data_IF_552760417605
#
_entry.id   IF_552760417605
#
_cell.length_a   1.000
_cell.length_b   1.000
_cell.length_c   1.000
_cell.angle_alpha   90.00
_cell.angle_beta   90.00
_cell.angle_gamma   90.00
#
_symmetry.space_group_name_H-M   'P 1'
#
loop_
_entity.id
_entity.type
_entity.pdbx_description
1 polymer ?
#
# COMPACT_ATOMS: atom_id res chain seq x y z
N UNK A 1 24.92 9.65 36.74
CA UNK A 1 25.04 9.84 35.58
C UNK A 1 24.46 11.54 35.23
N UNK A 2 25.42 12.43 34.48
CA UNK A 2 24.93 13.96 34.06
C UNK A 2 24.64 13.71 32.58
N UNK A 3 24.03 14.60 32.89
CA UNK A 3 23.20 15.04 31.04
C UNK A 3 23.46 16.72 30.90
N UNK A 4 23.70 17.14 29.78
CA UNK A 4 24.03 18.25 29.95
C UNK A 4 23.48 18.27 28.51
N UNK A 5 22.22 19.47 27.98
CA UNK A 5 21.94 19.84 27.29
C UNK A 5 21.84 21.56 26.40
N UNK A 6 22.98 21.81 25.51
CA UNK A 6 23.09 23.06 25.12
C UNK A 6 21.75 23.73 24.15
N UNK A 7 21.08 24.62 24.42
CA UNK A 7 19.75 24.66 23.38
C UNK A 7 19.94 26.00 22.52
N UNK A 8 21.30 26.18 23.09
CA UNK A 8 22.17 27.29 21.34
C UNK A 8 22.74 25.98 20.25
N UNK A 9 22.90 25.08 20.21
CA UNK A 9 23.82 24.70 19.64
C UNK A 9 23.07 23.41 18.71
N UNK A 10 22.97 23.84 17.73
CA UNK A 10 22.38 23.40 16.50
C UNK A 10 23.06 22.13 15.99
N UNK A 11 23.02 20.95 15.99
CA UNK A 11 23.87 19.66 15.42
C UNK A 11 23.08 19.18 13.78
N UNK A 12 21.80 19.50 13.73
CA UNK A 12 21.32 19.04 12.27
C UNK A 12 19.78 19.05 12.93
N UNK A 13 18.96 18.99 11.36
CA UNK A 13 17.88 18.81 11.46
C UNK A 13 16.98 17.14 11.50
N UNK A 14 16.21 16.87 13.18
CA UNK A 14 15.80 15.61 13.77
C UNK A 14 14.47 16.07 12.39
N UNK A 15 14.04 14.75 11.79
CA UNK A 15 13.02 14.10 11.37
C UNK A 15 12.21 13.50 11.97
N UNK A 16 11.29 13.29 12.19
CA UNK A 16 9.87 12.40 12.52
C UNK A 16 9.46 11.38 11.57
N UNK A 17 10.73 10.52 11.45
CA UNK A 17 10.99 9.16 10.48
C UNK A 17 10.41 8.09 11.47
N UNK A 18 9.64 8.13 12.49
CA UNK A 18 8.81 7.25 13.30
C UNK A 18 7.10 7.53 13.39
N UNK A 19 7.09 8.34 12.38
CA UNK A 19 5.38 8.75 12.30
C UNK A 19 4.42 7.62 11.42
N UNK A 20 4.72 6.75 11.71
CA UNK A 20 4.07 5.17 10.44
C UNK A 20 3.16 4.13 11.49
N UNK A 21 2.22 3.65 11.43
CA UNK A 21 1.67 2.65 12.48
C UNK A 21 1.04 1.80 10.79
N UNK A 22 1.06 0.45 11.54
CA UNK A 22 0.04 -0.47 10.83
C UNK A 22 -1.00 -1.45 11.11
N UNK A 23 -1.40 -2.50 10.57
CA UNK A 23 -2.28 -3.52 10.91
C UNK A 23 -3.03 -4.04 9.61
N UNK A 24 -3.43 -4.97 9.73
CA UNK A 24 -4.40 -6.27 9.27
C UNK A 24 -5.36 -6.79 9.94
N UNK A 25 -6.41 -7.38 8.31
CA UNK A 25 -6.75 -7.04 7.42
C UNK A 25 -7.35 -5.47 7.47
N UNK A 26 -7.29 -4.91 5.78
CA UNK A 26 -7.80 -3.96 5.13
C UNK A 26 -9.43 -3.81 5.81
N UNK A 27 -10.01 -4.41 5.85
CA UNK A 27 -11.16 -5.31 6.18
C UNK A 27 -11.69 -4.53 7.57
N UNK A 28 -10.83 -4.37 8.14
CA UNK A 28 -11.08 -3.62 9.54
C UNK A 28 -11.44 -2.14 9.20
N UNK A 29 -11.28 -1.65 8.22
CA UNK A 29 -11.23 0.61 7.91
C UNK A 29 -12.95 0.13 7.90
N UNK A 30 -13.43 -0.79 7.56
CA UNK A 30 -15.05 -0.52 7.54
C UNK A 30 -15.67 -0.66 8.82
N UNK A 31 -15.19 -0.96 10.21
CA UNK A 31 -15.69 -0.96 11.18
C UNK A 31 -15.96 0.16 12.09
N UNK A 32 -16.71 0.02 13.43
CA UNK A 32 -17.29 1.19 14.14
C UNK A 32 -16.03 1.52 14.97
N UNK A 33 -15.40 0.55 15.06
CA UNK A 33 -13.91 0.06 16.18
C UNK A 33 -12.83 0.66 15.44
N UNK A 34 -12.41 0.75 14.45
CA UNK A 34 -11.27 0.83 13.75
C UNK A 34 -11.72 2.52 13.25
N UNK A 35 -12.40 2.98 13.10
CA UNK A 35 -13.02 4.48 12.52
C UNK A 35 -12.92 5.46 14.23
N UNK A 36 -13.43 4.20 15.44
CA UNK A 36 -12.19 5.20 16.82
C UNK A 36 -10.65 5.47 16.76
N UNK A 37 -10.43 4.34 16.39
CA UNK A 37 -8.69 4.02 16.15
C UNK A 37 -8.41 4.49 15.59
N UNK A 38 -8.40 4.64 14.55
CA UNK A 38 -8.02 6.06 13.44
C UNK A 38 -8.25 7.39 14.35
N UNK A 39 -9.47 7.54 14.54
CA UNK A 39 -9.66 8.98 15.12
C UNK A 39 -8.76 9.26 16.49
N UNK A 40 -7.95 8.47 17.07
CA UNK A 40 -7.10 8.83 17.92
C UNK A 40 -5.71 8.73 17.45
N UNK A 41 -5.49 7.57 16.41
CA UNK A 41 -4.16 8.11 15.31
C UNK A 41 -3.66 9.44 15.14
N UNK A 42 -4.76 10.15 14.60
CA UNK A 42 -5.00 11.04 13.53
C UNK A 42 -4.89 12.67 14.90
N UNK A 43 -5.39 12.32 16.07
CA UNK A 43 -5.44 12.96 17.38
C UNK A 43 -4.22 12.79 17.87
N UNK A 44 -3.29 12.71 17.10
CA UNK A 44 -1.59 12.68 17.94
C UNK A 44 -1.08 14.40 17.06
N UNK A 45 -0.72 15.13 18.00
CA UNK A 45 -0.44 16.22 17.51
C UNK A 45 0.91 16.76 16.61
N UNK A 46 0.63 17.32 15.70
CA UNK A 46 1.92 17.91 14.96
C UNK A 46 2.64 16.47 13.78
N UNK A 47 1.42 16.12 13.19
CA UNK A 47 1.43 14.99 12.22
C UNK A 47 2.57 13.63 12.84
N UNK A 48 2.24 13.40 14.36
CA UNK A 48 3.01 12.70 15.16
C UNK A 48 2.91 11.04 14.41
N UNK A 49 1.39 11.21 14.30
CA UNK A 49 1.11 10.27 13.65
C UNK A 49 0.78 10.14 12.08
N UNK A 50 1.45 10.11 10.91
CA UNK A 50 0.79 10.56 9.56
C UNK A 50 0.42 8.99 8.99
N UNK A 51 1.37 8.11 8.66
CA UNK A 51 0.93 7.15 7.74
C UNK A 51 0.40 6.10 8.74
N UNK A 52 -0.42 4.94 7.51
CA UNK A 52 -0.92 3.91 7.88
C UNK A 52 -0.41 2.51 6.83
N UNK A 53 0.23 1.52 7.22
CA UNK A 53 0.59 0.72 6.53
C UNK A 53 -0.80 -0.71 6.59
N UNK A 54 -1.29 -1.23 5.60
CA UNK A 54 -2.51 -2.10 5.78
C UNK A 54 -2.25 -2.80 4.60
N UNK A 55 -2.47 -3.96 5.70
CA UNK A 55 -2.17 -5.01 4.46
C UNK A 55 -3.24 -5.45 3.93
N UNK A 56 -3.49 -6.16 2.74
CA UNK A 56 -4.88 -6.52 1.89
C UNK A 56 -5.38 -5.77 1.71
N UNK A 57 -4.94 -4.25 0.92
CA UNK A 57 -5.92 -3.06 0.66
C UNK A 57 -6.77 -3.57 -0.74
N UNK A 58 -5.90 -4.88 -1.81
CA UNK A 58 -6.76 -4.87 -2.79
C UNK A 58 -8.24 -6.10 -2.62
N UNK A 59 -8.06 -6.43 -1.32
CA UNK A 59 -9.05 -7.12 -0.84
C UNK A 59 -10.39 -6.22 -1.09
N UNK A 60 -10.54 -4.67 -1.13
CA UNK A 60 -11.43 -3.77 -1.13
C UNK A 60 -12.07 -3.89 -2.15
N UNK A 61 -11.77 -4.16 -3.27
CA UNK A 61 -11.78 -3.82 -4.47
C UNK A 61 -12.40 -5.04 -5.56
N UNK A 62 -13.06 -5.04 -6.57
CA UNK A 62 -13.55 -5.86 -7.11
C UNK A 62 -13.46 -5.38 -8.81
N UNK A 63 -12.44 -5.78 -9.24
CA UNK A 63 -12.04 -5.61 -10.70
C UNK A 63 -13.00 -6.87 -12.01
N UNK A 64 -13.38 -5.74 -12.86
CA UNK A 64 -13.71 -6.87 -14.18
C UNK A 64 -13.13 -6.75 -15.41
N UNK A 65 -12.63 -7.70 -16.14
CA UNK A 65 -11.70 -7.77 -16.85
C UNK A 65 -12.46 -8.05 -18.22
N UNK A 66 -12.44 -7.41 -19.49
CA UNK A 66 -12.63 -7.75 -20.91
C UNK A 66 -10.74 -8.36 -21.53
N UNK A 67 -10.61 -9.17 -21.63
CA UNK A 67 -9.83 -9.75 -21.98
C UNK A 67 -8.30 -9.43 -20.53
N UNK A 68 -7.52 -8.09 -21.64
CA UNK A 68 -6.54 -7.91 -20.50
C UNK A 68 -6.82 -6.28 -20.00
N UNK A 69 -7.83 -5.64 -20.47
CA UNK A 69 -8.70 -4.55 -20.11
C UNK A 69 -9.29 -4.85 -18.78
N UNK A 70 -9.35 -3.65 -18.39
CA UNK A 70 -10.01 -3.08 -16.90
C UNK A 70 -11.67 -2.85 -17.32
N UNK A 71 -12.44 -3.65 -17.69
CA UNK A 71 -13.64 -3.09 -18.21
C UNK A 71 -14.91 -2.47 -17.54
N UNK A 72 -14.37 -2.70 -15.69
CA UNK A 72 -15.01 -1.95 -14.58
C UNK A 72 -14.49 -2.54 -13.20
N UNK A 73 -14.69 -1.46 -12.19
CA UNK A 73 -14.07 -2.11 -11.13
C UNK A 73 -15.15 -1.42 -10.01
N UNK A 74 -15.57 -2.09 -8.81
CA UNK A 74 -16.52 -1.07 -7.77
C UNK A 74 -14.81 -0.67 -6.78
N UNK A 75 -14.93 0.36 -6.65
CA UNK A 75 -13.74 0.73 -5.41
C UNK A 75 -14.13 1.03 -4.11
N UNK A 76 -15.56 1.00 -3.68
CA UNK A 76 -16.59 1.65 -3.06
C UNK A 76 -16.12 0.99 -1.76
N UNK A 77 -15.78 0.06 -1.47
CA UNK A 77 -14.76 -0.28 -0.18
C UNK A 77 -13.80 -0.13 -0.18
N UNK A 78 -12.42 0.30 -0.77
CA UNK A 78 -11.04 0.68 -1.18
C UNK A 78 -11.56 2.26 -0.44
N UNK A 79 -12.51 2.90 -1.37
CA UNK A 79 -12.53 4.41 -1.24
C UNK A 79 -13.28 4.55 0.41
N UNK A 80 -14.36 3.49 1.21
CA UNK A 80 -14.38 3.87 2.08
C UNK A 80 -13.40 4.08 3.54
N UNK A 81 -12.32 2.73 2.98
CA UNK A 81 -10.87 2.55 3.97
C UNK A 81 -10.08 3.78 4.20
N UNK A 82 -9.81 4.43 2.31
CA UNK A 82 -9.08 5.59 2.55
C UNK A 82 -9.47 7.21 2.68
N UNK A 83 -10.92 7.17 2.39
CA UNK A 83 -11.62 8.18 2.77
C UNK A 83 -11.55 8.19 4.52
N UNK A 84 -11.11 7.26 5.28
CA UNK A 84 -11.26 7.37 6.80
C UNK A 84 -9.71 7.45 7.15
N UNK A 85 -8.75 6.89 6.69
CA UNK A 85 -7.23 7.60 6.45
C UNK A 85 -7.83 9.19 6.89
N UNK A 86 -7.62 9.62 5.36
CA UNK A 86 -7.58 10.90 4.98
C UNK A 86 -8.56 11.55 5.47
N UNK A 87 -9.66 11.83 5.93
CA UNK A 87 -10.46 12.50 7.07
C UNK A 87 -10.17 12.53 8.51
N UNK A 88 -8.60 11.79 8.63
CA UNK A 88 -8.08 11.78 10.25
C UNK A 88 -6.60 12.65 10.10
N UNK A 89 -6.06 12.73 8.84
CA UNK A 89 -4.86 13.13 8.20
C UNK A 89 -3.84 11.85 8.10
N UNK A 90 -3.93 11.01 8.39
CA UNK A 90 -3.60 9.84 8.12
C UNK A 90 -3.30 9.63 6.30
N UNK A 91 -2.11 9.00 5.43
CA UNK A 91 -2.06 8.77 4.44
C UNK A 91 -1.82 7.10 4.74
N UNK A 92 -1.78 6.05 3.46
CA UNK A 92 -1.58 5.16 2.99
C UNK A 92 -0.05 5.07 2.94
N UNK A 93 0.62 4.23 3.44
CA UNK A 93 1.44 3.09 2.77
C UNK A 93 0.71 1.98 1.91
N UNK A 94 0.47 2.40 0.50
CA UNK A 94 0.12 1.60 0.25
C UNK A 94 0.49 -0.03 -0.51
N UNK A 95 0.60 -1.02 0.33
CA UNK A 95 0.90 -2.29 -0.28
C UNK A 95 -0.14 -2.71 -1.63
N UNK A 96 0.57 -2.73 -2.90
CA UNK A 96 -0.38 -3.56 -3.41
C UNK A 96 -0.18 -5.35 -3.32
N UNK A 97 -1.05 -5.73 -2.25
CA UNK A 97 -1.38 -6.81 -1.13
C UNK A 97 -2.85 -6.86 -1.62
N UNK A 98 -2.84 -8.30 -1.83
CA UNK A 98 -4.67 -9.35 -1.93
C UNK A 98 -4.55 -9.44 -3.85
N UNK A 99 -5.74 -10.19 -3.43
CA UNK A 99 -6.12 -11.36 -4.69
C UNK A 99 -7.77 -10.90 -4.73
N UNK A 100 -7.65 -9.26 -5.70
CA UNK A 100 -9.41 -8.93 -5.51
C UNK A 100 -10.21 -10.43 -7.10
N UNK A 101 -11.17 -10.90 -5.81
CA UNK A 101 -12.61 -11.54 -6.23
C UNK A 101 -11.89 -13.24 -6.35
N UNK A 102 -10.11 -13.06 -6.22
CA UNK A 102 -9.94 -14.55 -6.61
C UNK A 102 -8.90 -14.99 -7.79
N UNK A 103 -9.53 -13.32 -8.72
CA UNK A 103 -8.57 -13.52 -10.22
C UNK A 103 -7.21 -13.91 -10.74
N UNK A 104 -6.57 -13.99 -9.51
CA UNK A 104 -5.19 -14.10 -10.11
C UNK A 104 -4.72 -15.27 -9.25
N UNK A 105 -4.11 -16.37 -9.98
CA UNK A 105 -3.20 -17.45 -9.88
C UNK A 105 -1.70 -17.75 -10.10
N UNK A 106 -1.20 -17.06 -11.20
CA UNK A 106 0.07 -17.14 -11.50
C UNK A 106 0.71 -15.92 -12.16
N UNK A 107 1.44 -15.40 -11.46
CA UNK A 107 2.81 -14.04 -12.10
C UNK A 107 3.72 -14.43 -13.44
N UNK A 108 3.53 -15.93 -13.62
CA UNK A 108 4.24 -16.47 -14.77
C UNK A 108 3.20 -16.43 -15.95
N UNK A 109 2.20 -15.89 -15.71
CA UNK A 109 1.31 -15.91 -16.59
C UNK A 109 1.41 -14.26 -17.21
N UNK A 110 1.37 -14.19 -18.63
CA UNK A 110 1.63 -13.52 -19.35
C UNK A 110 0.29 -12.40 -19.36
N UNK A 111 -0.92 -12.71 -19.67
CA UNK A 111 -2.12 -12.09 -19.27
C UNK A 111 -2.76 -11.58 -17.94
N UNK A 112 -2.28 -12.09 -16.65
CA UNK A 112 -2.17 -12.39 -15.34
C UNK A 112 -1.54 -10.72 -15.30
N UNK A 113 -0.16 -10.94 -15.85
CA UNK A 113 0.74 -9.59 -15.82
C UNK A 113 0.15 -8.06 -16.02
N UNK A 114 -0.31 -8.40 -17.39
CA UNK A 114 -1.10 -7.30 -18.48
C UNK A 114 -2.70 -6.82 -17.39
N UNK A 115 -3.01 -8.04 -16.86
CA UNK A 115 -4.12 -7.04 -16.19
C UNK A 115 -4.45 -6.63 -14.99
N UNK A 116 -2.77 -6.96 -14.27
CA UNK A 116 -2.30 -6.32 -12.86
C UNK A 116 -2.31 -5.12 -13.03
N UNK A 117 -0.96 -5.20 -14.04
CA UNK A 117 -0.76 -4.16 -14.65
C UNK A 117 -1.34 -2.94 -14.74
N UNK A 118 -2.74 -3.24 -15.68
CA UNK A 118 -3.66 -2.54 -16.00
C UNK A 118 -4.77 -2.17 -14.79
N UNK A 119 -4.82 -2.97 -13.62
CA UNK A 119 -5.35 -2.58 -12.62
C UNK A 119 -4.49 -1.52 -11.45
N UNK A 120 -3.36 -1.55 -11.03
CA UNK A 120 -2.64 -0.84 -10.58
C UNK A 120 -2.60 0.44 -11.05
N UNK A 121 -2.17 1.11 -12.79
CA UNK A 121 -2.53 1.77 -13.47
C UNK A 121 -4.22 2.40 -12.91
N UNK A 122 -5.23 2.10 -13.09
CA UNK A 122 -6.73 2.25 -13.23
C UNK A 122 -6.63 2.70 -11.64
N UNK A 123 -6.17 2.14 -10.46
CA UNK A 123 -6.16 2.35 -8.98
C UNK A 123 -5.48 3.71 -9.01
N UNK A 124 -4.23 3.68 -9.21
CA UNK A 124 -3.51 5.34 -9.00
C UNK A 124 -4.19 6.14 -9.38
N UNK A 125 -5.03 6.22 -11.36
CA UNK A 125 -5.76 6.98 -11.70
C UNK A 125 -7.16 7.13 -10.79
N UNK A 126 -7.55 6.83 -10.31
CA UNK A 126 -9.28 6.75 -9.66
C UNK A 126 -8.71 7.09 -8.01
N UNK A 127 -7.06 7.05 -7.79
CA UNK A 127 -6.95 7.51 -6.40
C UNK A 127 -6.73 8.75 -6.31
N UNK A 128 -5.59 9.60 -7.78
CA UNK A 128 -5.51 11.14 -8.21
C UNK A 128 -6.90 11.84 -8.59
N UNK A 129 -7.81 11.15 -9.08
CA UNK A 129 -9.11 11.52 -9.76
C UNK A 129 -9.67 12.01 -7.84
N UNK A 130 -9.89 11.16 -7.41
CA UNK A 130 -10.73 11.57 -5.67
C UNK A 130 -10.27 12.21 -4.84
N UNK A 131 -8.56 12.11 -4.58
CA UNK A 131 -8.13 12.13 -3.39
C UNK A 131 -7.02 13.84 -3.99
N UNK A 132 -6.76 13.70 -5.63
CA UNK A 132 -6.15 15.06 -5.80
C UNK A 132 -4.32 13.90 -6.29
N UNK A 133 -3.94 14.57 -7.24
CA UNK A 133 -2.76 14.54 -7.34
C UNK A 133 -1.47 14.30 -6.58
N UNK A 134 -1.51 15.70 -5.94
CA UNK A 134 -0.30 15.91 -5.24
C UNK A 134 -0.76 15.43 -4.07
N UNK A 135 -1.62 14.88 -3.63
CA UNK A 135 -1.96 13.67 -2.37
C UNK A 135 -1.42 12.48 -2.35
N UNK A 136 -1.82 11.78 -3.60
CA UNK A 136 -1.07 10.33 -4.04
C UNK A 136 0.23 10.76 -3.93
N UNK A 137 0.55 11.59 -4.38
CA UNK A 137 2.32 11.89 -4.45
C UNK A 137 3.05 11.72 -3.49
N UNK A 138 2.07 11.87 -2.47
CA UNK A 138 3.07 11.54 -1.10
C UNK A 138 2.56 10.44 -0.48
N UNK A 139 1.83 9.81 -0.75
CA UNK A 139 1.88 8.18 -0.96
C UNK A 139 3.04 7.44 -1.00
N UNK A 140 2.94 6.02 -0.41
CA UNK A 140 3.94 5.34 -0.45
C UNK A 140 3.55 3.87 -1.06
N UNK A 141 3.65 3.55 -2.04
CA UNK A 141 3.22 2.47 -2.93
C UNK A 141 4.41 1.27 -2.09
N UNK A 142 3.93 0.36 -2.44
CA UNK A 142 4.95 -1.11 -1.39
C UNK A 142 4.52 -2.58 -2.20
N UNK A 143 5.11 -3.34 -2.11
CA UNK A 143 5.09 -4.61 -2.37
C UNK A 143 4.31 -5.71 -1.54
N UNK A 144 3.74 -6.24 -1.53
CA UNK A 144 3.33 -7.54 -0.91
C UNK A 144 4.45 -7.78 0.37
N UNK A 145 3.56 -8.01 1.53
CA UNK A 145 4.07 -7.92 2.77
C UNK A 145 4.91 -9.57 2.70
N UNK A 146 6.42 -9.35 3.55
CA UNK A 146 6.80 -9.98 3.65
C UNK A 146 7.14 -11.36 2.19
N UNK A 147 7.62 -11.39 1.27
CA UNK A 147 7.27 -12.54 0.58
C UNK A 147 8.29 -13.70 0.51
N UNK A 148 9.24 -13.66 1.94
CA UNK A 148 10.07 -14.38 2.31
C UNK A 148 9.38 -15.61 2.96
N UNK A 149 8.26 -15.21 3.76
CA UNK A 149 7.53 -16.14 4.47
C UNK A 149 6.55 -17.44 4.23
N UNK A 150 7.12 -18.35 3.75
CA UNK A 150 6.07 -19.66 3.40
C UNK A 150 4.70 -19.54 4.25
N UNK A 151 4.22 -19.00 5.04
CA UNK A 151 3.13 -19.39 6.02
C UNK A 151 2.07 -17.69 5.50
N UNK A 152 2.69 -16.80 4.77
CA UNK A 152 2.33 -16.00 4.11
C UNK A 152 1.31 -15.83 2.96
N UNK A 153 2.12 -16.84 2.30
CA UNK A 153 1.32 -17.57 0.81
C UNK A 153 1.05 -19.11 1.12
N UNK A 154 -1.06 -18.49 1.41
CA UNK A 154 -1.18 -19.43 2.34
C UNK A 154 -2.13 -20.24 0.46
N UNK A 155 -0.93 -20.35 -0.57
CA UNK A 155 -1.00 -20.80 -1.70
C UNK A 155 -1.78 -19.65 -2.58
N UNK A 156 -1.67 -19.01 -1.78
CA UNK A 156 -2.85 -17.75 -3.03
C UNK A 156 -1.41 -17.18 -3.88
N UNK A 157 -0.48 -16.37 -3.61
CA UNK A 157 0.00 -15.23 -4.76
C UNK A 157 1.35 -14.93 -4.56
N UNK A 158 2.57 -14.71 -4.94
CA UNK A 158 3.16 -15.82 -5.92
C UNK A 158 3.83 -16.77 -5.42
N UNK A 159 4.83 -17.49 -6.31
CA UNK A 159 5.27 -19.02 -5.70
C UNK A 159 6.67 -18.84 -5.77
N UNK A 160 6.79 -18.19 -6.55
CA UNK A 160 8.63 -18.52 -6.40
C UNK A 160 9.12 -17.06 -6.91
N UNK A 161 10.53 -16.89 -6.67
CA UNK A 161 11.27 -15.45 -7.23
C UNK A 161 10.87 -14.60 -8.85
N UNK A 162 10.50 -15.82 -9.55
CA UNK A 162 10.41 -15.08 -10.65
C UNK A 162 9.02 -14.37 -10.74
N UNK A 163 7.87 -14.82 -10.16
CA UNK A 163 6.49 -14.76 -10.36
C UNK A 163 6.56 -13.48 -9.17
N UNK A 164 7.69 -13.30 -8.21
CA UNK A 164 7.43 -12.05 -7.52
C UNK A 164 8.02 -10.83 -8.33
N UNK A 165 9.37 -11.13 -9.06
CA UNK A 165 9.76 -10.28 -10.21
C UNK A 165 9.03 -9.93 -10.92
N UNK A 166 8.20 -10.40 -11.70
CA UNK A 166 7.13 -10.18 -12.69
C UNK A 166 6.02 -9.50 -12.28
N UNK A 167 5.39 -9.64 -11.17
CA UNK A 167 4.65 -9.10 -10.41
C UNK A 167 4.95 -7.62 -9.89
N UNK A 168 6.26 -7.46 -9.18
CA UNK A 168 7.09 -6.00 -8.76
C UNK A 168 7.29 -5.34 -10.54
N UNK A 169 7.58 -5.61 -11.63
CA UNK A 169 7.69 -5.04 -12.49
C UNK A 169 5.85 -4.43 -13.42
N UNK A 170 4.82 -5.55 -13.41
CA UNK A 170 4.11 -5.31 -13.50
C UNK A 170 3.04 -4.00 -12.40
N UNK A 171 3.79 -4.04 -11.44
CA UNK A 171 3.53 -3.10 -10.21
C UNK A 171 3.92 -1.44 -10.85
N UNK A 172 5.28 -1.41 -10.66
CA UNK A 172 5.87 -0.60 -11.14
C UNK A 172 5.34 0.03 -12.87
N UNK A 173 5.71 -0.76 -14.06
CA UNK A 173 4.83 -0.41 -14.81
C UNK A 173 3.35 0.58 -14.64
N UNK A 174 2.53 -0.27 -13.83
CA UNK A 174 1.20 0.28 -13.95
C UNK A 174 1.20 1.67 -13.11
N UNK A 175 2.05 2.21 -11.74
CA UNK A 175 2.44 3.17 -11.30
C UNK A 175 2.82 4.11 -12.25
N UNK A 176 3.60 3.95 -12.98
CA UNK A 176 4.97 4.76 -14.02
C UNK A 176 3.64 5.21 -14.97
N UNK A 177 3.17 4.16 -15.17
CA UNK A 177 2.11 4.37 -16.64
C UNK A 177 0.53 5.23 -16.29
N UNK A 178 0.45 5.44 -14.67
CA UNK A 178 -0.18 6.61 -14.37
C UNK A 178 0.57 7.98 -14.03
N UNK A 179 1.35 8.07 -13.26
CA UNK A 179 2.33 8.64 -13.03
C UNK A 179 3.63 8.59 -12.76
N UNK A 180 4.47 8.83 -13.22
CA UNK A 180 5.88 8.58 -12.77
C UNK A 180 6.84 9.42 -11.86
N UNK A 181 5.96 10.09 -11.12
CA UNK A 181 6.12 10.71 -9.78
C UNK A 181 5.74 10.19 -8.65
N UNK A 182 4.89 9.09 -9.02
CA UNK A 182 4.50 8.09 -7.99
C UNK A 182 5.78 7.32 -7.44
N UNK A 183 6.14 6.61 -6.07
CA UNK A 183 7.10 6.01 -5.32
C UNK A 183 6.62 4.47 -4.62
N UNK A 184 7.41 3.55 -5.54
CA UNK A 184 6.95 2.21 -5.00
C UNK A 184 8.13 1.59 -4.26
N UNK A 185 8.08 0.74 -3.20
CA UNK A 185 9.22 0.36 -2.52
C UNK A 185 9.02 -1.33 -2.13
N UNK A 186 9.73 -2.47 -1.90
CA UNK A 186 9.99 -3.25 -1.23
C UNK A 186 11.17 -3.92 -1.35
N UNK A 187 11.38 -5.57 -0.74
CA UNK A 187 10.44 -6.34 -0.86
C UNK A 187 9.43 -6.52 0.52
N UNK A 188 10.17 -6.13 1.34
CA UNK A 188 9.38 -5.69 2.34
C UNK A 188 9.82 -6.86 3.55
N UNK A 189 10.58 -7.89 3.22
CA UNK A 189 10.91 -8.89 3.78
C UNK A 189 11.12 -9.39 5.46
N UNK A 190 10.40 -10.24 5.87
CA UNK A 190 10.33 -10.50 7.30
C UNK A 190 12.20 -11.02 7.59
N UNK A 191 13.29 -11.64 6.35
CA UNK A 191 14.42 -12.20 6.95
C UNK A 191 15.19 -11.09 6.85
N UNK A 192 16.50 -10.71 7.45
CA UNK A 192 17.08 -9.40 7.33
C UNK A 192 18.10 -10.20 6.19
N UNK A 193 18.22 -11.43 6.00
CA UNK A 193 19.11 -11.94 4.64
C UNK A 193 17.98 -13.02 3.88
N UNK A 194 16.83 -12.77 3.47
CA UNK A 194 16.23 -13.47 2.58
C UNK A 194 16.73 -14.50 1.23
N UNK A 195 16.60 -15.62 0.98
CA UNK A 195 16.70 -16.36 0.20
C UNK A 195 15.60 -16.75 -0.73
N UNK A 196 14.88 -15.57 -0.49
CA UNK A 196 13.37 -15.86 -1.04
C UNK A 196 13.11 -14.07 -1.69
#
# INVERSE_FOLDING_TARGET
>A
MQITVDASSVTGKLRPFWASTGFTPATLLLTGDMRQQIAYCGSIPRDGMRFARVHYLLELVHPSFDGENLAGCDWSPLDRGLDLLGQNGLAPIFELMGNPDGIFSDFNEDLQLRRWRNLVRALALHCMERYGKAEVESWYFETWNEPDIGFGWSGQWPRDETSFCNYYDACVDGLLAANPRLVIGGPGTCQTLSSL
#
